data_IF_967633841325
#
_entry.id   IF_967633841325
#
_cell.length_a   1.000
_cell.length_b   1.000
_cell.length_c   1.000
_cell.angle_alpha   90.00
_cell.angle_beta   90.00
_cell.angle_gamma   90.00
#
_symmetry.space_group_name_H-M   'P 1'
#
loop_
_entity.id
_entity.type
_entity.pdbx_description
1 polymer ?
#
# COMPACT_ATOMS: atom_id res chain seq x y z
N UNK A 1 17.05 -38.16 -4.78
CA UNK A 1 16.25 -38.62 -3.31
C UNK A 1 17.15 -38.11 -2.09
N UNK A 2 15.69 -37.53 -1.21
CA UNK A 2 16.04 -36.29 -0.79
C UNK A 2 17.13 -36.76 1.15
N UNK A 3 18.31 -36.23 0.68
CA UNK A 3 19.11 -36.04 1.71
C UNK A 3 18.58 -34.99 2.85
N UNK A 4 17.40 -34.64 3.53
CA UNK A 4 16.86 -34.23 4.83
C UNK A 4 17.52 -34.91 5.56
N UNK A 5 18.82 -34.82 6.10
CA UNK A 5 18.82 -35.38 7.26
C UNK A 5 18.27 -34.46 8.32
N UNK A 6 16.94 -35.74 9.08
CA UNK A 6 16.02 -35.06 10.31
C UNK A 6 17.19 -35.29 11.88
N UNK A 7 17.04 -33.81 12.37
CA UNK A 7 18.22 -34.30 13.42
C UNK A 7 18.10 -35.14 14.02
N UNK A 8 18.82 -36.32 14.51
CA UNK A 8 18.49 -37.18 15.60
C UNK A 8 18.07 -36.60 17.01
N UNK A 9 16.99 -36.82 17.26
CA UNK A 9 16.20 -37.06 18.78
C UNK A 9 17.20 -37.33 19.80
N UNK A 10 16.65 -36.34 20.72
CA UNK A 10 17.85 -35.77 21.91
C UNK A 10 17.73 -37.08 22.74
N UNK A 11 16.58 -38.17 22.99
CA UNK A 11 16.21 -39.42 23.90
C UNK A 11 17.97 -40.48 22.60
N UNK A 12 17.53 -40.38 21.39
CA UNK A 12 18.32 -41.21 20.75
C UNK A 12 19.71 -40.70 21.14
N UNK A 13 20.17 -39.46 21.08
CA UNK A 13 21.69 -39.36 21.88
C UNK A 13 22.38 -39.85 22.98
N UNK A 14 20.86 -39.68 23.86
CA UNK A 14 21.48 -39.99 24.80
C UNK A 14 21.61 -41.53 24.77
N UNK A 15 20.52 -42.30 24.44
CA UNK A 15 20.53 -43.82 24.60
C UNK A 15 22.26 -44.41 23.89
N UNK A 16 22.64 -43.84 22.60
CA UNK A 16 23.48 -43.91 22.68
C UNK A 16 25.22 -43.74 23.27
N UNK A 17 24.62 -42.54 24.49
CA UNK A 17 25.95 -42.11 24.86
C UNK A 17 25.99 -43.21 26.32
N UNK A 18 24.62 -43.76 26.83
CA UNK A 18 24.46 -44.41 27.83
C UNK A 18 24.87 -46.46 27.22
N UNK A 19 24.73 -46.48 26.73
CA UNK A 19 24.96 -47.70 25.68
C UNK A 19 26.28 -47.73 25.69
N UNK A 20 27.02 -46.45 25.26
CA UNK A 20 28.55 -46.51 24.87
C UNK A 20 29.20 -46.87 26.25
N UNK A 21 28.84 -46.01 27.29
CA UNK A 21 29.46 -45.92 28.90
C UNK A 21 29.33 -47.65 29.65
N UNK A 22 28.24 -48.32 29.55
CA UNK A 22 27.96 -49.47 29.60
C UNK A 22 28.79 -50.69 28.59
N UNK A 23 28.87 -50.20 27.45
CA UNK A 23 29.89 -51.08 26.68
C UNK A 23 31.22 -51.11 26.84
N UNK A 24 31.83 -49.53 27.76
CA UNK A 24 32.98 -49.43 27.34
C UNK A 24 33.22 -50.23 29.20
N UNK A 25 32.36 -49.84 29.94
CA UNK A 25 32.48 -50.66 31.50
C UNK A 25 32.71 -52.23 31.32
N UNK A 26 32.11 -52.83 30.77
CA UNK A 26 31.86 -54.08 30.59
C UNK A 26 32.67 -54.69 30.14
N UNK A 27 33.15 -54.09 28.43
CA UNK A 27 34.04 -54.84 27.73
C UNK A 27 35.23 -53.94 27.39
N UNK A 28 35.87 -52.92 28.11
CA UNK A 28 36.64 -51.80 27.55
C UNK A 28 36.12 -51.49 26.06
N UNK A 29 35.69 -51.62 25.61
CA UNK A 29 35.44 -50.93 24.25
C UNK A 29 35.47 -49.59 23.49
N UNK A 30 36.33 -49.92 22.31
CA UNK A 30 36.23 -48.17 21.93
C UNK A 30 35.37 -47.37 21.32
N UNK A 31 35.24 -46.43 21.23
CA UNK A 31 34.15 -45.56 20.66
C UNK A 31 33.99 -45.80 19.16
N UNK A 32 35.40 -46.12 18.75
CA UNK A 32 35.27 -46.42 16.92
C UNK A 32 34.53 -47.59 17.38
N UNK A 33 34.45 -48.91 18.02
CA UNK A 33 34.05 -50.09 17.49
C UNK A 33 33.10 -50.23 17.83
N UNK A 34 31.93 -49.26 18.98
CA UNK A 34 31.26 -49.18 19.08
C UNK A 34 30.35 -48.00 18.18
N UNK A 35 30.58 -47.24 17.52
CA UNK A 35 29.98 -46.77 16.64
C UNK A 35 29.67 -47.01 15.20
N UNK A 36 30.94 -48.31 15.11
CA UNK A 36 30.50 -49.40 13.71
C UNK A 36 29.61 -50.37 13.99
N UNK A 37 29.32 -51.00 15.49
CA UNK A 37 28.47 -52.00 15.94
C UNK A 37 26.93 -51.39 15.98
N UNK A 38 27.16 -49.97 16.12
CA UNK A 38 25.97 -49.72 16.07
C UNK A 38 25.59 -48.34 15.21
N UNK A 39 26.19 -48.43 13.90
CA UNK A 39 25.80 -48.04 13.00
C UNK A 39 25.84 -46.06 12.80
N UNK A 40 26.73 -45.77 13.97
CA UNK A 40 26.71 -43.85 14.11
C UNK A 40 27.76 -44.02 13.66
N UNK A 41 28.03 -42.72 12.34
CA UNK A 41 29.19 -41.90 12.10
C UNK A 41 29.90 -41.38 13.21
N UNK A 42 30.88 -41.94 13.61
CA UNK A 42 31.66 -41.72 14.58
C UNK A 42 32.07 -39.88 14.72
N UNK A 43 32.43 -39.53 14.14
CA UNK A 43 32.62 -37.84 13.71
C UNK A 43 31.16 -37.03 14.65
N UNK A 44 30.43 -37.94 14.37
CA UNK A 44 28.43 -37.20 15.18
C UNK A 44 28.81 -37.51 16.79
N UNK A 45 28.49 -39.05 16.59
CA UNK A 45 28.85 -39.66 18.32
C UNK A 45 29.93 -38.79 19.20
N UNK A 46 31.44 -38.68 18.70
CA UNK A 46 32.52 -38.08 19.31
C UNK A 46 32.31 -36.74 19.78
N UNK A 47 30.96 -35.77 18.71
CA UNK A 47 30.65 -34.60 19.15
C UNK A 47 29.53 -34.51 20.00
N UNK A 48 28.72 -35.80 20.42
CA UNK A 48 27.66 -35.92 21.57
C UNK A 48 28.51 -36.12 22.56
N UNK A 49 29.56 -37.12 22.64
CA UNK A 49 30.79 -37.97 23.71
C UNK A 49 31.39 -36.23 24.40
N UNK A 50 31.60 -35.47 23.47
CA UNK A 50 32.91 -34.37 24.07
C UNK A 50 31.60 -33.47 24.75
N UNK A 51 30.18 -33.30 24.41
CA UNK A 51 29.28 -32.46 24.72
C UNK A 51 28.53 -32.73 26.61
N UNK A 52 28.40 -34.28 26.38
CA UNK A 52 28.04 -34.76 27.74
C UNK A 52 29.25 -34.83 28.91
N UNK A 53 30.39 -35.28 28.33
CA UNK A 53 31.40 -34.90 29.23
C UNK A 53 31.54 -33.47 29.51
N UNK A 54 30.96 -32.61 29.25
CA UNK A 54 31.27 -31.42 29.49
C UNK A 54 30.17 -30.69 30.57
N UNK A 55 29.15 -31.07 30.25
CA UNK A 55 27.52 -30.38 30.90
C UNK A 55 26.61 -31.78 30.96
N UNK A 56 26.95 -32.85 30.72
CA UNK A 56 25.63 -34.06 31.17
C UNK A 56 24.75 -33.62 30.11
N UNK A 57 23.88 -34.34 30.35
CA UNK A 57 22.51 -34.43 29.41
C UNK A 57 21.96 -33.52 28.67
N UNK A 58 21.77 -31.89 29.11
CA UNK A 58 21.04 -30.91 28.87
C UNK A 58 22.26 -30.63 27.66
N UNK A 59 23.22 -30.89 27.59
CA UNK A 59 24.20 -30.76 26.26
C UNK A 59 23.97 -30.82 25.31
N UNK A 60 23.11 -32.32 24.78
CA UNK A 60 22.78 -32.75 23.83
C UNK A 60 21.69 -32.29 23.19
N UNK A 61 21.06 -31.47 23.98
CA UNK A 61 19.80 -30.87 23.13
C UNK A 61 20.27 -29.83 22.15
N UNK A 62 18.96 -29.46 21.09
CA UNK A 62 18.92 -29.33 19.71
C UNK A 62 19.38 -27.78 20.03
N UNK A 63 20.98 -27.23 19.53
CA UNK A 63 20.89 -25.41 19.44
C UNK A 63 21.00 -24.85 18.27
N UNK A 64 20.50 -23.60 18.43
CA UNK A 64 19.39 -22.75 17.27
C UNK A 64 20.63 -23.04 16.05
N UNK A 65 20.17 -23.83 15.46
CA UNK A 65 20.95 -23.16 14.00
C UNK A 65 21.06 -21.96 13.52
N UNK A 66 20.29 -20.91 14.19
CA UNK A 66 20.18 -19.42 13.50
C UNK A 66 21.72 -18.91 13.52
N UNK A 67 22.27 -18.49 12.57
CA UNK A 67 23.46 -18.19 12.83
C UNK A 67 23.42 -16.67 13.70
N UNK A 68 24.97 -16.83 14.26
CA UNK A 68 24.91 -15.68 15.49
C UNK A 68 25.19 -14.08 14.95
N UNK A 69 25.37 -13.77 13.32
CA UNK A 69 25.18 -12.73 13.09
C UNK A 69 24.71 -12.94 11.67
N UNK A 70 24.49 -11.91 11.01
CA UNK A 70 23.02 -11.44 9.97
C UNK A 70 23.68 -10.25 9.51
N UNK A 71 24.44 -9.96 8.70
CA UNK A 71 25.36 -8.97 7.84
C UNK A 71 24.12 -7.96 7.27
N UNK A 72 22.62 -8.47 6.81
CA UNK A 72 21.79 -7.81 5.94
C UNK A 72 20.29 -7.68 6.67
N UNK A 73 20.75 -7.86 8.45
CA UNK A 73 19.69 -7.12 8.92
C UNK A 73 19.54 -5.59 8.97
N UNK A 74 18.26 -5.62 8.95
CA UNK A 74 18.00 -4.19 9.16
C UNK A 74 18.11 -3.80 10.23
N UNK A 75 18.83 -2.56 10.75
CA UNK A 75 18.90 -1.56 11.53
C UNK A 75 17.33 -1.84 12.81
N UNK A 76 17.55 -1.55 13.53
CA UNK A 76 16.26 -1.29 14.92
C UNK A 76 15.72 -0.24 14.20
N UNK A 77 16.14 0.64 13.74
CA UNK A 77 15.10 1.85 13.47
C UNK A 77 14.94 2.10 12.08
N UNK A 78 14.72 1.08 10.90
CA UNK A 78 14.13 0.84 10.05
C UNK A 78 12.54 0.17 10.64
N UNK A 79 13.15 -0.63 11.46
CA UNK A 79 11.86 -1.84 11.72
C UNK A 79 11.20 -0.87 12.42
N UNK A 80 11.31 0.11 13.61
CA UNK A 80 10.30 0.88 13.98
C UNK A 80 9.88 1.96 12.89
N UNK A 81 10.50 2.71 12.22
CA UNK A 81 9.48 3.67 11.64
C UNK A 81 8.54 2.56 10.23
N UNK A 82 9.05 1.46 9.99
CA UNK A 82 7.78 0.63 9.52
C UNK A 82 6.92 0.47 10.42
N UNK A 83 7.03 -0.26 11.13
CA UNK A 83 5.78 -0.40 12.55
C UNK A 83 4.87 0.75 12.81
N UNK A 84 6.02 1.74 13.51
CA UNK A 84 5.16 3.17 13.73
C UNK A 84 4.19 4.05 12.55
N UNK A 85 5.10 3.76 11.49
CA UNK A 85 4.39 4.16 10.06
C UNK A 85 3.05 3.11 9.78
N UNK A 86 3.02 1.92 9.79
CA UNK A 86 1.76 1.28 9.51
C UNK A 86 0.69 1.93 10.60
N UNK A 87 0.67 1.91 11.91
CA UNK A 87 -0.08 1.72 12.77
C UNK A 87 -0.94 3.21 12.96
N UNK A 88 0.40 3.89 12.73
CA UNK A 88 -0.36 5.67 13.13
C UNK A 88 -0.79 6.37 11.56
N UNK A 89 -0.01 5.80 10.38
CA UNK A 89 -0.70 6.57 8.93
C UNK A 89 -1.87 5.56 8.50
N UNK A 90 -1.93 4.42 9.23
CA UNK A 90 -3.33 3.14 8.11
C UNK A 90 -2.78 3.09 6.85
N UNK A 91 -1.59 3.19 6.17
CA UNK A 91 -1.45 2.79 5.00
C UNK A 91 -1.31 1.69 4.74
N UNK A 92 -2.04 1.35 3.23
CA UNK A 92 -1.56 -0.18 2.61
C UNK A 92 -0.11 -0.39 2.10
N UNK A 93 0.68 -1.40 2.71
CA UNK A 93 2.07 -2.01 2.46
C UNK A 93 2.57 -1.27 1.57
N UNK A 94 2.54 -1.19 0.35
CA UNK A 94 2.72 -0.14 -0.69
C UNK A 94 2.95 1.39 -0.48
N UNK A 95 2.10 1.86 0.00
CA UNK A 95 1.84 3.09 0.06
C UNK A 95 2.28 4.04 0.88
N UNK A 96 2.75 2.72 2.04
CA UNK A 96 3.78 2.97 3.16
C UNK A 96 5.29 2.69 2.97
N UNK A 97 5.38 2.08 2.10
CA UNK A 97 6.81 2.11 1.56
C UNK A 97 7.37 2.92 0.98
N UNK A 98 6.18 3.35 -0.39
CA UNK A 98 6.77 4.81 -0.83
C UNK A 98 6.78 5.93 0.06
N UNK A 99 5.80 5.82 0.87
CA UNK A 99 6.24 7.10 2.07
C UNK A 99 6.90 7.45 2.41
N UNK A 100 7.49 6.29 3.41
CA UNK A 100 8.90 5.74 4.23
C UNK A 100 10.05 5.99 3.17
N UNK A 101 10.07 5.60 1.76
CA UNK A 101 11.11 6.06 1.10
C UNK A 101 11.45 7.84 0.94
N UNK A 102 10.29 8.29 0.41
CA UNK A 102 10.04 9.56 -0.35
C UNK A 102 10.82 10.33 0.91
N UNK A 103 10.16 10.57 2.35
CA UNK A 103 10.93 10.79 3.93
C UNK A 103 12.37 10.24 4.44
N UNK A 104 12.75 9.57 3.14
CA UNK A 104 13.93 8.78 3.34
C UNK A 104 14.43 8.29 4.78
N UNK A 105 12.99 7.75 5.62
CA UNK A 105 13.50 7.01 7.07
C UNK A 105 13.72 5.53 6.57
N UNK A 106 13.72 4.68 5.73
CA UNK A 106 14.39 3.40 4.81
C UNK A 106 14.92 3.81 3.49
N UNK A 107 15.56 2.73 3.50
CA UNK A 107 16.09 1.97 2.01
C UNK A 107 15.76 0.81 1.57
N UNK A 108 15.05 0.10 2.48
CA UNK A 108 14.96 -1.12 2.31
C UNK A 108 13.57 -1.15 1.10
N UNK A 109 13.83 -2.42 0.56
CA UNK A 109 12.73 -3.21 -0.60
C UNK A 109 11.62 -3.25 0.05
N UNK A 110 10.31 -3.18 -0.80
CA UNK A 110 8.85 -3.29 -0.56
C UNK A 110 8.71 -4.81 -0.17
N UNK A 111 9.57 -6.15 -0.15
CA UNK A 111 9.74 -7.22 0.36
C UNK A 111 10.16 -7.15 1.65
N UNK A 112 11.22 -6.43 1.87
CA UNK A 112 11.49 -6.01 3.19
C UNK A 112 10.14 -5.46 4.05
N UNK A 113 9.99 -4.35 4.01
CA UNK A 113 8.75 -4.04 4.44
C UNK A 113 7.76 -5.23 4.82
N UNK A 114 6.90 -5.56 3.34
CA UNK A 114 6.20 -6.74 3.97
C UNK A 114 6.36 -7.92 4.67
N UNK A 115 7.93 -8.19 5.01
CA UNK A 115 8.21 -9.97 5.62
C UNK A 115 8.19 -9.09 7.02
N UNK A 116 8.29 -7.69 7.17
CA UNK A 116 8.62 -6.79 8.75
C UNK A 116 7.25 -7.23 9.58
N UNK A 117 6.24 -6.06 8.78
CA UNK A 117 5.13 -6.31 8.84
C UNK A 117 4.02 -7.40 9.27
N UNK A 118 4.53 -8.73 8.11
CA UNK A 118 3.72 -10.24 8.34
C UNK A 118 4.53 -10.55 9.78
N UNK A 119 5.81 -10.86 10.12
CA UNK A 119 6.53 -11.09 11.13
C UNK A 119 5.81 -10.71 12.72
N UNK A 120 5.39 -8.96 12.28
CA UNK A 120 4.48 -8.51 13.34
C UNK A 120 3.40 -9.07 13.72
N UNK A 121 2.57 -9.62 12.85
CA UNK A 121 1.32 -9.91 12.97
C UNK A 121 0.22 -9.06 12.15
N UNK A 122 0.88 -7.70 12.05
CA UNK A 122 0.22 -6.44 11.48
C UNK A 122 -0.40 -6.61 10.00
N UNK A 123 -0.32 -7.89 9.44
CA UNK A 123 -1.11 -7.86 8.03
C UNK A 123 -2.55 -8.49 8.39
N UNK A 124 -3.78 -8.32 7.37
CA UNK A 124 -5.04 -9.58 7.40
C UNK A 124 -4.73 -9.59 6.09
N UNK A 125 -4.50 -11.11 5.75
CA UNK A 125 -4.67 -11.69 5.04
C UNK A 125 -5.73 -12.28 4.38
N UNK A 126 -6.15 -11.36 3.66
CA UNK A 126 -7.36 -11.49 2.80
C UNK A 126 -7.44 -12.49 1.26
N UNK A 127 -8.26 -13.37 1.01
CA UNK A 127 -8.09 -14.44 -0.38
C UNK A 127 -7.89 -13.71 -1.51
N UNK A 128 -7.31 -14.27 -2.34
CA UNK A 128 -7.41 -12.87 -3.18
C UNK A 128 -8.43 -13.27 -4.45
N UNK A 129 -9.64 -12.14 -4.68
CA UNK A 129 -10.37 -12.75 -5.35
C UNK A 129 -9.63 -12.18 -6.91
N UNK A 130 -9.95 -13.20 -8.12
CA UNK A 130 -9.85 -12.87 -9.17
C UNK A 130 -10.23 -11.66 -9.99
N UNK A 131 -8.98 -11.06 -10.62
CA UNK A 131 -9.26 -9.69 -11.26
C UNK A 131 -10.07 -10.10 -12.31
N UNK A 132 -11.00 -9.24 -12.81
CA UNK A 132 -11.15 -8.98 -14.58
C UNK A 132 -10.41 -8.09 -15.32
N UNK A 133 -9.74 -8.84 -16.43
CA UNK A 133 -9.45 -8.37 -17.44
C UNK A 133 -9.72 -6.69 -17.79
N UNK A 134 -9.57 -5.89 -17.21
CA UNK A 134 -9.74 -4.33 -17.25
C UNK A 134 -9.11 -3.86 -18.57
N UNK A 135 -9.14 -3.64 -19.70
CA UNK A 135 -8.36 -2.26 -20.32
C UNK A 135 -8.48 -1.09 -19.67
N UNK A 136 -7.42 -0.56 -18.60
CA UNK A 136 -7.51 0.84 -18.34
C UNK A 136 -7.00 1.79 -19.62
N UNK A 137 -8.14 2.60 -19.58
CA UNK A 137 -7.64 4.02 -20.80
C UNK A 137 -7.21 5.28 -19.83
N UNK A 138 -6.14 5.89 -20.08
CA UNK A 138 -5.36 7.11 -19.59
C UNK A 138 -5.44 8.05 -20.84
N UNK A 139 -5.50 9.65 -20.83
CA UNK A 139 -5.26 10.50 -21.51
C UNK A 139 -3.74 10.80 -21.20
N UNK A 140 -3.34 11.16 -22.51
CA UNK A 140 -1.64 11.35 -22.45
C UNK A 140 -1.18 12.71 -21.69
N UNK A 141 -2.41 13.78 -21.85
CA UNK A 141 -1.79 14.88 -21.20
C UNK A 141 -2.93 15.53 -20.00
N UNK A 142 -2.35 16.01 -19.09
CA UNK A 142 -3.18 16.27 -18.09
C UNK A 142 -4.35 17.83 -18.88
N UNK A 143 -5.26 17.53 -18.56
CA UNK A 143 -6.62 18.29 -18.87
C UNK A 143 -6.76 18.18 -20.14
N UNK A 144 -6.51 17.08 -21.17
CA UNK A 144 -7.70 16.65 -22.38
C UNK A 144 -9.03 16.04 -21.56
N UNK A 145 -9.14 14.97 -20.26
CA UNK A 145 -10.37 15.27 -20.00
C UNK A 145 -10.90 15.02 -18.35
N UNK A 146 -11.49 15.39 -17.82
CA UNK A 146 -11.56 15.36 -16.92
C UNK A 146 -13.10 14.84 -16.58
N UNK A 147 -13.33 13.72 -15.30
CA UNK A 147 -14.66 13.25 -14.72
C UNK A 147 -15.10 13.84 -14.16
N UNK A 148 -16.40 14.15 -14.28
CA UNK A 148 -17.35 14.73 -13.01
C UNK A 148 -18.41 13.97 -12.33
N UNK A 149 -18.70 14.09 -11.23
CA UNK A 149 -19.67 13.06 -10.71
C UNK A 149 -20.71 14.27 -9.61
N UNK A 150 -21.61 13.88 -9.13
CA UNK A 150 -21.93 14.37 -7.56
C UNK A 150 -22.39 13.27 -6.59
N UNK A 151 -21.80 13.16 -5.13
CA UNK A 151 -21.79 12.45 -4.29
C UNK A 151 -22.43 12.77 -3.17
N UNK A 152 -23.57 12.08 -2.80
CA UNK A 152 -24.70 12.91 -1.54
C UNK A 152 -24.10 12.70 -0.38
N UNK A 153 -23.97 13.73 0.56
CA UNK A 153 -23.52 13.48 1.84
C UNK A 153 -24.59 13.41 2.62
N UNK A 154 -24.34 13.29 4.19
CA UNK A 154 -24.88 13.60 5.05
C UNK A 154 -25.70 15.39 5.75
N UNK A 155 -26.40 15.58 5.88
CA UNK A 155 -27.02 16.90 5.90
C UNK A 155 -27.53 17.80 4.59
N UNK A 156 -28.88 16.08 3.82
CA UNK A 156 -28.77 16.81 2.56
C UNK A 156 -27.89 18.07 1.57
N UNK A 157 -26.36 17.74 2.11
CA UNK A 157 -25.43 18.49 1.27
C UNK A 157 -24.49 17.26 0.04
N UNK A 158 -24.04 17.62 -1.27
CA UNK A 158 -23.78 16.69 -2.32
C UNK A 158 -22.21 17.51 -2.25
N UNK A 159 -21.11 16.12 -2.56
CA UNK A 159 -19.49 16.73 -3.26
C UNK A 159 -19.83 16.71 -4.94
N UNK A 160 -19.59 17.65 -5.67
CA UNK A 160 -19.27 18.16 -6.65
C UNK A 160 -17.66 17.42 -6.67
N UNK A 161 -17.62 16.67 -7.95
CA UNK A 161 -16.47 16.01 -8.05
C UNK A 161 -15.66 16.05 -9.24
N UNK A 162 -14.53 16.43 -9.41
CA UNK A 162 -13.94 16.42 -11.00
C UNK A 162 -12.42 16.30 -10.77
N UNK A 163 -12.43 15.61 -11.60
CA UNK A 163 -11.01 14.52 -11.25
C UNK A 163 -10.28 14.71 -12.92
N UNK A 164 -9.05 14.79 -13.19
CA UNK A 164 -8.31 14.88 -14.36
C UNK A 164 -8.00 13.03 -14.78
N UNK A 165 -8.34 13.33 -15.95
CA UNK A 165 -8.08 11.69 -16.41
C UNK A 165 -6.86 10.98 -16.50
N UNK A 166 -5.88 11.92 -16.79
CA UNK A 166 -3.93 11.80 -16.65
C UNK A 166 -3.23 11.55 -15.59
N UNK A 167 -3.75 13.26 -14.89
CA UNK A 167 -3.09 13.29 -13.57
C UNK A 167 -3.52 13.00 -12.16
N UNK A 168 -4.86 12.18 -12.03
CA UNK A 168 -5.73 12.23 -11.08
C UNK A 168 -5.37 13.81 -10.14
N UNK A 169 -5.47 14.89 -10.87
CA UNK A 169 -5.57 16.11 -10.26
C UNK A 169 -7.11 16.05 -9.26
N UNK A 170 -7.51 16.57 -8.72
CA UNK A 170 -8.35 16.65 -7.84
C UNK A 170 -9.16 17.78 -7.69
N UNK A 171 -10.66 18.10 -7.81
CA UNK A 171 -11.01 19.20 -7.53
C UNK A 171 -12.56 18.85 -6.96
N UNK A 172 -12.62 19.63 -5.73
CA UNK A 172 -13.99 18.82 -4.93
C UNK A 172 -14.87 20.21 -4.50
N UNK A 173 -16.04 19.86 -4.15
CA UNK A 173 -16.21 21.30 -3.35
C UNK A 173 -18.13 20.35 -2.94
N UNK A 174 -18.42 21.22 -1.90
CA UNK A 174 -19.61 20.94 -1.10
C UNK A 174 -20.96 22.06 -1.65
N UNK A 175 -21.49 21.29 -2.09
CA UNK A 175 -23.72 22.10 -2.32
C UNK A 175 -24.25 21.71 -1.37
N UNK A 176 -25.23 22.65 -1.49
CA UNK A 176 -26.20 22.49 -0.72
C UNK A 176 -27.77 22.12 -1.44
N UNK A 177 -27.77 21.68 -2.61
CA UNK A 177 -28.69 20.96 -3.41
C UNK A 177 -27.92 20.23 -4.63
N UNK A 178 -28.58 19.41 -5.15
CA UNK A 178 -28.49 18.19 -6.15
C UNK A 178 -29.59 18.65 -7.35
N UNK A 179 -29.05 20.01 -8.08
CA UNK A 179 -29.44 21.28 -9.20
C UNK A 179 -28.40 21.24 -10.19
N UNK A 180 -28.96 21.36 -11.70
CA UNK A 180 -27.23 21.73 -12.55
C UNK A 180 -27.17 23.01 -12.37
N UNK A 181 -28.14 24.30 -11.79
CA UNK A 181 -27.69 25.53 -11.41
C UNK A 181 -26.78 25.68 -10.19
N UNK A 182 -26.92 24.60 -9.29
CA UNK A 182 -25.95 24.34 -7.87
C UNK A 182 -24.48 24.58 -8.89
N UNK A 183 -24.65 23.46 -9.40
CA UNK A 183 -23.26 22.73 -10.37
C UNK A 183 -22.76 24.00 -10.86
N UNK A 184 -23.10 24.59 -11.74
CA UNK A 184 -23.15 25.74 -13.31
C UNK A 184 -22.61 26.69 -11.68
N UNK A 185 -23.55 27.38 -11.00
CA UNK A 185 -22.76 27.95 -10.01
C UNK A 185 -21.11 27.82 -9.61
N UNK A 186 -21.05 26.95 -8.80
CA UNK A 186 -20.14 26.16 -8.33
C UNK A 186 -18.48 25.97 -9.11
N UNK A 187 -19.12 25.56 -10.44
CA UNK A 187 -18.37 25.15 -11.51
C UNK A 187 -17.02 26.22 -11.57
N UNK A 188 -17.21 27.36 -12.24
CA UNK A 188 -16.19 28.22 -12.46
C UNK A 188 -15.00 27.93 -11.61
N UNK A 189 -15.17 28.42 -10.42
CA UNK A 189 -14.57 28.47 -9.24
C UNK A 189 -13.93 27.19 -9.48
N UNK A 190 -14.26 25.82 -8.94
CA UNK A 190 -13.81 24.62 -9.36
C UNK A 190 -12.81 24.74 -10.44
N UNK A 191 -12.92 25.06 -11.72
CA UNK A 191 -11.75 25.19 -12.71
C UNK A 191 -11.14 25.98 -12.34
N UNK A 192 -11.05 26.95 -11.51
CA UNK A 192 -9.84 27.86 -11.70
C UNK A 192 -8.84 27.39 -10.77
N UNK A 193 -9.23 26.24 -10.05
CA UNK A 193 -8.24 25.94 -8.77
C UNK A 193 -7.19 24.72 -9.56
N UNK A 194 -7.58 24.27 -11.15
CA UNK A 194 -6.79 23.39 -11.91
C UNK A 194 -5.45 24.44 -12.02
N UNK A 195 -4.04 23.82 -12.01
CA UNK A 195 -3.16 24.39 -12.28
C UNK A 195 -2.90 24.09 -14.21
N UNK A 196 -4.32 23.95 -15.20
CA UNK A 196 -4.14 23.42 -16.56
C UNK A 196 -5.64 23.87 -16.78
N UNK A 197 -5.86 24.38 -17.93
CA UNK A 197 -6.87 24.27 -18.54
C UNK A 197 -7.56 22.75 -18.95
N UNK A 198 -8.99 22.77 -18.38
CA UNK A 198 -9.58 21.32 -19.09
C UNK A 198 -10.30 21.63 -20.51
N UNK A 199 -9.66 20.75 -21.14
CA UNK A 199 -10.71 20.72 -22.99
C UNK A 199 -11.70 20.14 -22.79
N UNK A 200 -12.04 18.87 -22.07
CA UNK A 200 -13.41 18.09 -21.95
C UNK A 200 -13.52 18.10 -20.41
N UNK A 201 -14.94 17.54 -20.24
CA UNK A 201 -15.51 17.37 -18.98
C UNK A 201 -16.44 16.31 -19.40
N UNK A 202 -16.23 15.10 -19.14
CA UNK A 202 -17.61 13.93 -19.04
C UNK A 202 -17.73 13.80 -17.38
N UNK A 203 -19.30 13.73 -18.38
CA UNK A 203 -20.11 13.08 -16.92
C UNK A 203 -20.81 11.82 -16.97
N UNK A 204 -21.97 11.57 -16.18
CA UNK A 204 -23.18 10.54 -16.31
C UNK A 204 -24.31 11.11 -17.45
N UNK A 205 -25.21 10.72 -17.71
CA UNK A 205 -26.61 11.10 -18.19
C UNK A 205 -27.69 11.71 -16.63
N UNK A 206 -27.07 12.23 -15.62
CA UNK A 206 -27.87 12.61 -14.26
C UNK A 206 -28.62 14.11 -14.80
N UNK A 207 -29.19 14.13 -14.27
CA UNK A 207 -30.70 15.29 -14.66
C UNK A 207 -29.89 17.13 -14.16
N UNK A 208 -29.03 16.33 -13.30
CA UNK A 208 -27.95 17.00 -12.89
C UNK A 208 -27.15 17.97 -13.97
N UNK A 209 -26.82 17.30 -14.84
CA UNK A 209 -25.72 17.56 -16.04
C UNK A 209 -26.97 17.90 -17.67
N UNK A 210 -27.42 18.31 -17.12
CA UNK A 210 -28.16 18.96 -17.76
C UNK A 210 -27.70 20.06 -18.91
N UNK A 211 -29.14 20.56 -19.89
CA UNK A 211 -28.49 21.49 -20.67
C UNK A 211 -28.20 22.51 -20.73
N UNK A 212 -28.56 23.28 -19.37
CA UNK A 212 -27.43 24.66 -18.90
C UNK A 212 -26.26 24.09 -18.65
N UNK A 213 -25.76 22.92 -17.99
CA UNK A 213 -24.09 23.11 -17.65
C UNK A 213 -23.66 23.11 -19.01
N UNK A 214 -24.46 22.02 -20.38
CA UNK A 214 -23.79 21.89 -21.58
C UNK A 214 -23.64 23.75 -22.11
N UNK A 215 -24.37 24.57 -21.94
CA UNK A 215 -24.15 25.55 -22.29
C UNK A 215 -23.42 26.34 -21.47
N UNK A 216 -23.01 26.66 -19.96
CA UNK A 216 -21.82 27.13 -19.43
C UNK A 216 -20.49 26.20 -19.91
N UNK A 217 -20.52 25.39 -20.25
CA UNK A 217 -19.06 24.83 -20.44
C UNK A 217 -18.90 24.90 -22.47
N UNK A 218 -19.62 25.08 -22.91
CA UNK A 218 -19.78 25.71 -24.68
C UNK A 218 -19.30 27.10 -24.31
N UNK A 219 -19.80 27.91 -23.32
CA UNK A 219 -18.93 29.09 -23.21
C UNK A 219 -17.49 29.38 -22.53
N UNK A 220 -17.14 28.44 -21.84
CA UNK A 220 -15.72 28.19 -21.04
C UNK A 220 -14.86 27.88 -22.30
N UNK A 221 -15.45 27.47 -23.92
CA UNK A 221 -14.63 26.75 -24.61
C UNK A 221 -14.07 25.54 -24.13
N UNK A 222 -15.22 24.16 -23.13
CA UNK A 222 -14.81 23.16 -22.50
C UNK A 222 -15.90 22.57 -23.58
N UNK A 223 -15.68 21.69 -24.16
CA UNK A 223 -16.56 20.55 -24.36
C UNK A 223 -17.30 19.05 -23.25
N UNK A 224 -18.59 19.55 -23.40
CA UNK A 224 -19.00 18.12 -22.73
C UNK A 224 -19.51 17.05 -23.26
N UNK A 225 -18.91 16.02 -22.50
CA UNK A 225 -19.28 14.83 -22.78
C UNK A 225 -20.05 13.48 -21.97
N UNK A 226 -21.32 13.03 -22.57
CA UNK A 226 -21.75 11.95 -21.97
C UNK A 226 -21.19 10.58 -22.22
N UNK A 227 -21.30 10.09 -20.74
CA UNK A 227 -21.11 8.76 -21.20
C UNK A 227 -22.51 8.09 -21.86
N UNK A 228 -21.87 6.61 -22.68
CA UNK A 228 -22.63 6.00 -23.33
C UNK A 228 -23.87 5.07 -21.92
N UNK A 229 -25.07 5.03 -22.60
CA UNK A 229 -26.11 4.60 -21.86
C UNK A 229 -25.78 2.90 -21.37
N UNK A 230 -26.14 3.08 -20.11
CA UNK A 230 -25.35 1.88 -19.61
C UNK A 230 -23.85 1.01 -19.43
N UNK A 231 -23.15 2.04 -19.24
CA UNK A 231 -21.51 2.71 -19.24
C UNK A 231 -20.86 2.97 -17.53
N UNK A 232 -21.16 2.45 -16.97
CA UNK A 232 -21.45 3.51 -15.91
C UNK A 232 -19.44 3.08 -15.20
N UNK A 233 -18.77 2.01 -16.03
CA UNK A 233 -17.72 2.03 -15.88
C UNK A 233 -16.52 3.05 -16.86
N UNK A 234 -16.90 3.64 -17.39
CA UNK A 234 -16.58 5.00 -18.02
C UNK A 234 -16.42 6.04 -17.26
N UNK A 235 -16.93 6.16 -16.11
CA UNK A 235 -16.83 6.90 -15.04
C UNK A 235 -15.91 6.60 -13.53
N UNK A 236 -15.49 5.33 -13.62
CA UNK A 236 -14.64 4.80 -12.76
C UNK A 236 -13.48 5.07 -11.78
N UNK A 237 -13.09 6.76 -12.69
CA UNK A 237 -12.02 7.54 -11.97
C UNK A 237 -12.29 8.50 -10.98
N UNK A 238 -14.19 9.01 -11.57
CA UNK A 238 -14.55 9.49 -10.34
C UNK A 238 -15.16 8.88 -9.12
N UNK A 239 -15.60 8.03 -9.60
CA UNK A 239 -16.35 6.77 -8.27
C UNK A 239 -15.34 6.44 -7.66
N UNK A 240 -14.40 5.97 -8.00
CA UNK A 240 -13.10 5.26 -7.45
C UNK A 240 -12.35 6.68 -6.37
N UNK A 241 -11.85 8.09 -7.04
CA UNK A 241 -11.52 9.22 -6.02
C UNK A 241 -12.85 9.87 -5.17
N UNK A 242 -14.08 9.48 -4.96
CA UNK A 242 -15.24 9.46 -4.53
C UNK A 242 -14.87 8.89 -3.04
N UNK A 243 -14.36 7.07 -3.52
CA UNK A 243 -14.30 6.01 -2.50
C UNK A 243 -13.14 6.11 -1.43
N UNK A 244 -12.16 7.06 -1.81
CA UNK A 244 -11.00 7.70 -1.80
C UNK A 244 -11.43 8.67 -0.52
N UNK A 245 -11.85 9.39 -1.42
CA UNK A 245 -12.17 10.69 -0.19
C UNK A 245 -13.43 10.12 1.18
N UNK A 246 -14.22 9.13 0.70
CA UNK A 246 -14.96 8.98 1.91
C UNK A 246 -14.08 8.29 3.17
N UNK A 247 -13.09 7.35 2.59
CA UNK A 247 -12.08 6.71 3.29
C UNK A 247 -11.15 7.26 4.15
N UNK A 248 -10.64 8.28 3.60
CA UNK A 248 -9.96 9.20 3.92
C UNK A 248 -9.82 10.37 4.81
N UNK A 249 -11.07 10.88 4.44
CA UNK A 249 -11.45 12.08 4.77
C UNK A 249 -13.16 12.26 5.45
N UNK A 250 -13.80 11.63 4.57
CA UNK A 250 -15.23 11.87 5.51
C UNK A 250 -15.57 10.77 6.53
N UNK A 251 -15.17 9.47 6.21
CA UNK A 251 -15.57 8.68 7.66
C UNK A 251 -14.92 9.32 8.72
N UNK A 252 -13.56 10.28 8.75
CA UNK A 252 -13.43 10.98 9.78
C UNK A 252 -13.50 12.41 9.86
N UNK A 253 -14.75 13.04 9.56
CA UNK A 253 -15.35 14.72 9.37
C UNK A 253 -16.49 14.33 10.69
N UNK A 254 -16.67 15.43 11.34
CA UNK A 254 -18.02 15.32 12.33
C UNK A 254 -18.79 15.86 11.44
N UNK A 255 -20.07 14.91 11.52
CA UNK A 255 -21.32 15.80 11.19
C UNK A 255 -21.80 16.91 11.32
N UNK A 256 -21.42 17.42 12.94
CA UNK A 256 -22.25 18.36 13.61
C UNK A 256 -21.78 19.98 12.98
N UNK A 257 -20.15 19.68 12.28
CA UNK A 257 -19.71 21.06 12.28
C UNK A 257 -20.11 21.57 10.43
N UNK A 258 -20.97 21.24 9.95
CA UNK A 258 -21.40 21.55 8.72
C UNK A 258 -20.78 22.85 8.07
N UNK A 259 -20.84 23.41 8.55
CA UNK A 259 -20.15 25.22 8.16
C UNK A 259 -18.72 25.22 7.85
N UNK A 260 -18.19 23.87 8.59
CA UNK A 260 -16.85 23.75 8.38
C UNK A 260 -16.69 22.61 7.06
N UNK A 261 -17.09 22.35 6.76
CA UNK A 261 -17.01 20.85 5.35
C UNK A 261 -16.15 21.27 4.21
N UNK A 262 -16.49 22.76 3.91
CA UNK A 262 -16.12 23.34 2.45
C UNK A 262 -14.53 23.56 2.94
N UNK A 263 -14.48 23.64 3.69
CA UNK A 263 -13.13 24.65 4.61
C UNK A 263 -12.08 23.09 4.52
N UNK A 264 -12.43 22.68 5.38
CA UNK A 264 -11.84 20.85 5.56
C UNK A 264 -11.93 20.29 3.55
N UNK A 265 -12.63 20.11 3.44
CA UNK A 265 -12.67 19.20 2.18
C UNK A 265 -11.50 20.39 0.96
N UNK A 266 -11.22 21.88 1.30
CA UNK A 266 -10.55 22.42 0.55
C UNK A 266 -9.45 22.10 0.91
N UNK A 267 -9.09 22.04 2.26
CA UNK A 267 -7.40 21.56 2.63
C UNK A 267 -7.22 20.19 2.59
N UNK A 268 -8.24 19.20 2.46
CA UNK A 268 -8.07 17.43 1.95
C UNK A 268 -7.35 17.90 0.61
N UNK A 269 -8.54 17.85 -0.42
CA UNK A 269 -7.95 18.32 -2.23
C UNK A 269 -6.50 18.72 -2.05
N UNK A 270 -5.88 19.72 -1.29
CA UNK A 270 -4.75 20.68 -1.21
C UNK A 270 -3.66 19.40 -0.74
N UNK A 271 -3.84 18.70 0.15
CA UNK A 271 -3.31 17.25 0.67
C UNK A 271 -2.92 16.45 -0.59
N UNK A 272 -4.34 15.93 -1.02
CA UNK A 272 -4.05 15.47 -1.84
C UNK A 272 -3.35 15.55 -3.40
N UNK A 273 -3.44 16.61 -3.66
CA UNK A 273 -3.22 17.19 -4.75
C UNK A 273 -1.47 17.37 -4.64
N UNK A 274 -1.14 17.46 -3.49
CA UNK A 274 0.29 18.08 -3.45
C UNK A 274 1.36 16.94 -2.42
N UNK A 275 0.50 16.07 -1.57
CA UNK A 275 1.54 15.25 -0.73
C UNK A 275 0.99 14.12 -0.64
N UNK A 276 -0.21 13.70 -1.23
CA UNK A 276 -1.08 12.12 -1.44
C UNK A 276 -0.11 11.38 -2.56
N UNK A 277 1.05 10.33 -1.97
CA UNK A 277 1.20 9.29 -3.05
C UNK A 277 0.12 8.89 -3.62
N UNK A 278 0.41 8.48 -5.08
CA UNK A 278 -0.76 8.24 -5.97
C UNK A 278 -0.06 6.43 -6.23
N UNK A 279 -0.73 5.58 -6.08
CA UNK A 279 -0.13 4.58 -6.88
C UNK A 279 -0.47 4.51 -8.22
N UNK A 280 -1.41 4.43 -8.56
CA UNK A 280 -1.76 4.90 -10.07
C UNK A 280 -0.98 5.85 -10.95
N UNK A 281 0.07 6.43 -10.09
CA UNK A 281 0.80 7.80 -10.91
C UNK A 281 2.18 6.96 -10.23
N UNK A 282 2.33 5.97 -9.82
CA UNK A 282 4.34 5.41 -9.77
C UNK A 282 4.25 6.32 -8.29
N UNK A 283 3.34 6.17 -7.47
CA UNK A 283 3.36 7.18 -5.94
C UNK A 283 4.29 8.09 -6.10
N UNK A 284 3.90 8.83 -6.88
CA UNK A 284 3.78 10.43 -7.06
C UNK A 284 2.79 11.18 -6.63
N UNK A 285 2.80 12.51 -6.15
CA UNK A 285 1.62 13.44 -5.93
C UNK A 285 1.32 13.94 -7.14
N UNK A 286 -0.37 13.95 -7.25
CA UNK A 286 -1.01 14.38 -8.64
C UNK A 286 -0.56 15.69 -9.44
N UNK A 287 -0.28 16.45 -8.43
CA UNK A 287 0.29 18.16 -9.01
C UNK A 287 1.48 18.08 -9.69
N UNK A 288 2.74 16.99 -8.92
CA UNK A 288 4.03 17.14 -9.27
C UNK A 288 3.93 16.37 -10.52
N UNK A 289 3.03 14.80 -10.96
CA UNK A 289 2.98 14.19 -12.21
C UNK A 289 2.26 15.25 -12.97
N UNK A 290 1.28 15.72 -12.82
CA UNK A 290 0.58 17.15 -13.94
C UNK A 290 1.93 17.84 -14.36
N UNK A 291 2.60 18.49 -13.52
CA UNK A 291 3.74 19.56 -13.86
C UNK A 291 4.60 18.68 -14.88
N UNK A 292 5.11 17.60 -14.38
CA UNK A 292 6.16 16.65 -15.35
C UNK A 292 5.47 16.64 -16.71
N UNK A 293 4.16 16.41 -17.08
CA UNK A 293 3.52 15.83 -18.67
C UNK A 293 2.81 17.46 -19.32
N UNK A 294 2.78 18.80 -18.28
CA UNK A 294 2.52 20.10 -19.15
C UNK A 294 3.25 19.89 -20.68
N UNK A 295 2.95 20.83 -21.26
CA UNK A 295 3.79 21.17 -22.21
C UNK A 295 4.45 22.45 -21.78
N UNK A 296 5.73 22.32 -22.30
CA UNK A 296 6.77 23.56 -21.65
C UNK A 296 6.42 24.93 -21.37
N UNK A 297 5.90 24.98 -22.80
CA UNK A 297 4.80 26.31 -22.46
C UNK A 297 3.84 26.57 -21.62
N UNK A 298 3.33 25.52 -20.88
CA UNK A 298 2.70 25.94 -19.66
C UNK A 298 3.21 25.74 -18.06
N UNK A 299 4.75 25.66 -18.28
CA UNK A 299 5.08 25.33 -16.59
C UNK A 299 5.84 26.76 -16.09
N UNK A 300 5.92 27.43 -17.17
CA UNK A 300 6.54 29.05 -16.52
C UNK A 300 6.00 29.67 -16.23
N UNK A 301 4.62 29.65 -16.34
CA UNK A 301 3.28 30.78 -15.51
C UNK A 301 3.05 30.34 -13.77
N UNK A 302 3.63 29.18 -13.41
CA UNK A 302 3.75 28.47 -11.89
C UNK A 302 4.56 28.41 -11.28
N UNK A 303 5.91 28.83 -11.62
CA UNK A 303 7.02 28.80 -10.82
C UNK A 303 7.73 30.08 -10.57
N UNK A 304 6.67 31.29 -10.72
CA UNK A 304 6.86 32.84 -10.08
C UNK A 304 5.99 33.00 -8.83
#
# INVERSE_FOLDING_TARGET
MHNVRTPWPVATRVQYIVAYEECWRRWQLSARRFCQAAEVPYSTFARWWLRWRRAGKHALLDRTRRPHRCPTALPAQVLDAVRRGHYELGLGVRRLHAHLLHVRLIACSLSSVYRILRRCGALVMRPRKPKPNWIRYARALPGERAQMDLKYLPERRFQLTLIDDCSRYLGATVLSARTTTAVCRALPRLLASFPFPLRCIQTDNGSEFGRELTLLLKRLGIRHAHIKPRTPHLNGKVERVQRTVQEEFWDGVDEAAVDLWERRLHDYVSFYNRRRLHSALGYQPPFEYALQRLPRQARTSHMS
#
